data_IF_541855114899
#
_entry.id   IF_541855114899
#
_cell.length_a   1.000
_cell.length_b   1.000
_cell.length_c   1.000
_cell.angle_alpha   90.00
_cell.angle_beta   90.00
_cell.angle_gamma   90.00
#
_symmetry.space_group_name_H-M   'P 1'
#
loop_
_entity.id
_entity.type
_entity.pdbx_description
1 polymer ?
#
# COMPACT_ATOMS: atom_id res chain seq x y z
N UNK A 1 11.68 24.91 14.94
CA UNK A 1 10.79 24.88 14.22
C UNK A 1 10.29 23.20 14.48
N UNK A 2 8.98 23.35 14.97
CA UNK A 2 8.56 21.71 15.02
C UNK A 2 6.86 21.96 14.10
N UNK A 3 7.14 20.58 13.21
CA UNK A 3 6.10 20.14 12.29
C UNK A 3 5.26 18.85 12.83
N UNK A 4 3.96 19.43 12.68
CA UNK A 4 2.77 18.07 13.01
C UNK A 4 2.04 17.66 11.77
N UNK A 5 2.77 16.52 11.29
CA UNK A 5 2.21 15.86 10.23
C UNK A 5 0.68 14.76 10.49
N UNK A 6 0.19 14.82 10.40
CA UNK A 6 -1.07 14.08 10.27
C UNK A 6 -2.11 13.66 9.29
N UNK A 7 -3.01 12.32 9.51
CA UNK A 7 -3.55 11.99 8.67
C UNK A 7 -4.78 11.22 9.76
N UNK A 8 -5.36 11.91 9.29
CA UNK A 8 -7.19 10.59 10.28
C UNK A 8 -8.66 10.40 8.81
N UNK A 9 -8.53 9.68 8.79
CA UNK A 9 -9.74 8.73 8.11
C UNK A 9 -10.99 8.47 8.56
N UNK A 10 -11.92 8.51 8.51
CA UNK A 10 -13.44 8.48 8.61
C UNK A 10 -14.54 7.99 8.04
N UNK A 11 -14.24 6.84 7.41
CA UNK A 11 -14.70 6.06 5.89
C UNK A 11 -16.41 5.95 6.77
N UNK A 12 -16.71 5.32 7.91
CA UNK A 12 -17.90 4.80 8.52
C UNK A 12 -18.45 5.99 8.32
N UNK A 13 -18.28 7.31 8.46
CA UNK A 13 -19.42 8.50 8.78
C UNK A 13 -19.54 9.20 7.27
N UNK A 14 -18.11 9.05 6.34
CA UNK A 14 -18.47 10.08 5.42
C UNK A 14 -18.15 9.28 4.00
N UNK A 15 -18.69 7.79 3.57
CA UNK A 15 -18.82 7.24 2.74
C UNK A 15 -17.14 6.30 2.57
N UNK A 16 -17.09 4.92 2.12
CA UNK A 16 -15.58 4.11 1.78
C UNK A 16 -15.31 4.34 0.63
N UNK A 17 -14.01 4.32 0.74
CA UNK A 17 -13.41 4.60 -0.88
C UNK A 17 -14.16 3.31 -1.97
N UNK A 18 -13.86 1.99 -1.55
CA UNK A 18 -14.55 1.12 -2.37
C UNK A 18 -15.83 1.14 -3.03
N UNK A 19 -16.57 2.27 -2.41
CA UNK A 19 -17.93 2.11 -3.06
C UNK A 19 -18.23 3.39 -3.92
N UNK A 20 -17.95 3.14 -5.07
CA UNK A 20 -18.01 3.77 -6.18
C UNK A 20 -20.11 4.90 -6.47
N UNK A 21 -20.18 5.28 -5.53
CA UNK A 21 -21.82 5.12 -5.43
C UNK A 21 -21.39 7.12 -6.13
N UNK A 22 -20.80 6.69 -7.18
CA UNK A 22 -21.73 8.49 -7.97
C UNK A 22 -21.13 8.27 -9.48
N UNK A 23 -22.39 8.75 -10.29
CA UNK A 23 -22.09 8.90 -11.86
C UNK A 23 -20.53 9.71 -11.78
N UNK A 24 -19.54 9.25 -12.40
CA UNK A 24 -18.60 9.61 -12.82
C UNK A 24 -18.25 10.19 -14.22
N UNK A 25 -18.21 11.71 -14.59
CA UNK A 25 -18.56 11.73 -16.10
C UNK A 25 -17.49 10.60 -16.76
N UNK A 26 -17.44 9.91 -17.93
CA UNK A 26 -16.47 9.62 -18.69
C UNK A 26 -16.16 10.29 -19.56
N UNK A 27 -14.63 11.04 -19.13
CA UNK A 27 -13.81 11.91 -19.56
C UNK A 27 -12.50 11.22 -19.29
N UNK A 28 -11.73 12.45 -20.10
CA UNK A 28 -10.40 12.21 -19.73
C UNK A 28 -10.05 10.56 -19.84
N UNK A 29 -8.36 10.21 -19.12
CA UNK A 29 -8.26 8.98 -18.99
C UNK A 29 -9.32 8.08 -18.26
N UNK A 30 -10.57 8.24 -17.50
CA UNK A 30 -11.58 7.78 -17.25
C UNK A 30 -12.03 6.99 -18.33
N UNK A 31 -12.55 7.62 -19.84
CA UNK A 31 -13.28 6.92 -21.03
C UNK A 31 -12.28 5.95 -21.57
N UNK A 32 -11.45 5.47 -21.30
CA UNK A 32 -10.52 4.42 -21.49
C UNK A 32 -10.70 3.15 -20.42
N UNK A 33 -11.06 3.32 -19.55
CA UNK A 33 -11.20 2.42 -18.36
C UNK A 33 -12.91 2.36 -17.67
N UNK A 34 -13.36 3.11 -17.51
CA UNK A 34 -15.01 3.03 -17.58
C UNK A 34 -15.64 2.21 -17.59
N UNK A 35 -16.00 2.19 -19.52
CA UNK A 35 -16.97 1.44 -20.22
C UNK A 35 -16.63 0.29 -20.07
N UNK A 36 -15.02 -0.48 -20.14
CA UNK A 36 -14.60 -1.34 -20.10
C UNK A 36 -14.82 -2.50 -18.31
N UNK A 37 -15.71 -1.68 -17.41
CA UNK A 37 -15.98 -1.68 -16.15
C UNK A 37 -14.78 -1.89 -14.78
N UNK A 38 -13.67 -1.36 -15.50
CA UNK A 38 -12.87 -0.72 -14.07
C UNK A 38 -13.11 0.18 -13.72
N UNK A 39 -13.98 0.29 -12.11
CA UNK A 39 -14.35 0.94 -11.38
C UNK A 39 -13.68 1.33 -10.41
N UNK A 40 -13.25 0.22 -9.60
CA UNK A 40 -12.46 -0.04 -8.42
C UNK A 40 -11.22 0.42 -8.43
N UNK A 41 -10.14 0.54 -7.30
CA UNK A 41 -8.97 0.39 -7.04
C UNK A 41 -8.45 -1.28 -7.27
N UNK A 42 -8.83 -2.37 -6.90
CA UNK A 42 -8.63 -3.50 -6.53
C UNK A 42 -8.65 -3.57 -8.02
N UNK A 43 -9.41 -3.40 -9.02
CA UNK A 43 -9.45 -3.64 -10.33
C UNK A 43 -8.51 -3.48 -11.19
N UNK A 44 -7.75 -2.06 -10.76
CA UNK A 44 -6.54 -1.73 -11.02
C UNK A 44 -5.71 -1.87 -10.99
N UNK A 45 -5.24 -2.67 -9.20
CA UNK A 45 -4.28 -3.39 -8.71
C UNK A 45 -4.16 -4.42 -9.94
N UNK A 46 -5.23 -5.29 -9.74
CA UNK A 46 -5.57 -6.63 -9.97
C UNK A 46 -4.45 -7.00 -11.50
N UNK A 47 -4.83 -6.18 -12.86
CA UNK A 47 -4.23 -5.88 -13.93
C UNK A 47 -2.77 -5.79 -13.57
N UNK A 48 -2.40 -5.12 -12.97
CA UNK A 48 -0.67 -5.01 -12.65
C UNK A 48 -0.34 -5.89 -11.91
N UNK A 49 -0.82 -6.49 -10.93
CA UNK A 49 -0.26 -8.03 -10.26
C UNK A 49 -0.85 -8.90 -11.29
N UNK A 50 -1.66 -9.05 -12.12
CA UNK A 50 -1.59 -10.25 -13.22
C UNK A 50 -0.43 -10.20 -13.83
N UNK A 51 -0.23 -8.74 -14.55
CA UNK A 51 1.26 -8.83 -15.26
C UNK A 51 2.26 -8.78 -15.00
N UNK A 52 2.80 -8.76 -13.26
CA UNK A 52 3.71 -8.92 -12.68
C UNK A 52 3.65 -10.64 -12.56
N UNK A 53 2.73 -11.15 -12.44
CA UNK A 53 2.67 -12.76 -11.77
C UNK A 53 3.08 -13.61 -13.52
N UNK A 54 2.68 -13.00 -14.73
CA UNK A 54 2.99 -13.30 -15.54
C UNK A 54 4.24 -13.00 -16.42
N UNK A 55 4.86 -12.16 -15.89
CA UNK A 55 6.19 -11.80 -16.58
C UNK A 55 7.27 -12.38 -15.60
N UNK A 56 7.23 -12.81 -14.45
CA UNK A 56 8.39 -13.21 -13.16
C UNK A 56 8.00 -14.43 -12.80
N UNK A 57 6.56 -15.07 -13.50
CA UNK A 57 6.21 -16.89 -12.81
C UNK A 57 5.81 -17.08 -11.49
N UNK A 58 5.16 -15.71 -10.92
CA UNK A 58 5.14 -15.57 -9.73
C UNK A 58 3.50 -16.44 -9.34
N UNK A 59 3.44 -16.97 -8.67
CA UNK A 59 1.77 -17.58 -8.40
C UNK A 59 1.24 -17.33 -7.39
N UNK A 60 -0.47 -17.46 -7.00
CA UNK A 60 -0.84 -17.08 -6.15
C UNK A 60 -0.60 -16.95 -4.48
N UNK A 61 0.66 -18.38 -4.61
CA UNK A 61 0.77 -18.55 -3.33
C UNK A 61 1.83 -18.05 -2.51
N UNK A 62 2.41 -16.71 -3.47
CA UNK A 62 3.04 -15.87 -2.66
C UNK A 62 1.73 -14.59 -2.43
N UNK A 63 0.77 -14.57 -2.40
CA UNK A 63 -0.19 -13.72 -2.33
C UNK A 63 -0.72 -14.20 -0.81
N UNK A 64 -0.84 -15.30 -0.88
CA UNK A 64 -1.74 -16.32 0.36
C UNK A 64 -0.28 -15.98 1.34
N UNK A 65 0.75 -16.44 0.89
CA UNK A 65 2.10 -16.61 2.22
C UNK A 65 1.88 -15.04 3.11
N UNK A 66 1.87 -14.23 1.73
CA UNK A 66 1.37 -12.25 2.65
C UNK A 66 0.57 -12.38 3.72
N UNK A 67 -0.77 -12.53 3.23
CA UNK A 67 -2.07 -12.65 3.68
C UNK A 67 -1.78 -13.23 5.23
N UNK A 68 -1.67 -14.11 5.28
CA UNK A 68 -1.28 -15.40 5.93
C UNK A 68 -0.56 -14.82 6.84
N UNK A 69 0.64 -14.34 6.43
CA UNK A 69 1.55 -13.88 7.78
C UNK A 69 1.12 -12.29 8.27
N UNK A 70 0.58 -11.83 7.24
CA UNK A 70 -0.23 -10.38 8.11
C UNK A 70 -1.19 -11.31 9.36
N UNK A 71 -2.22 -11.95 9.08
CA UNK A 71 -3.04 -12.59 10.30
C UNK A 71 -2.37 -12.98 11.01
N UNK A 72 -1.14 -13.89 11.01
CA UNK A 72 -0.11 -14.68 11.84
C UNK A 72 0.55 -13.52 13.12
N UNK A 73 0.78 -12.53 12.68
CA UNK A 73 1.48 -11.33 12.98
C UNK A 73 0.50 -10.48 13.93
N UNK A 74 -0.91 -10.45 13.84
CA UNK A 74 -1.80 -9.74 14.01
C UNK A 74 -2.03 -10.38 15.39
N UNK A 75 -2.00 -11.85 15.61
CA UNK A 75 -2.31 -11.95 16.83
C UNK A 75 -1.41 -11.90 17.96
N UNK A 76 0.07 -11.46 17.63
CA UNK A 76 0.94 -10.89 18.48
C UNK A 76 0.65 -9.65 18.96
N UNK A 77 -0.10 -8.89 18.36
CA UNK A 77 -0.34 -7.41 18.83
C UNK A 77 -1.82 -7.90 19.36
N UNK A 78 -2.00 -6.63 20.79
CA UNK A 78 -3.63 -6.72 21.50
C UNK A 78 -4.16 -5.58 20.55
N UNK A 79 -3.62 -4.93 19.88
CA UNK A 79 -4.35 -3.76 19.52
C UNK A 79 -4.70 -3.56 17.81
N UNK A 80 -3.93 -4.75 17.53
CA UNK A 80 -4.68 -5.05 15.98
C UNK A 80 -5.93 -5.64 15.81
N UNK A 81 -6.69 -5.31 14.70
CA UNK A 81 -8.18 -5.48 14.01
C UNK A 81 -8.82 -7.28 14.02
N UNK A 82 -7.37 -7.76 13.78
CA UNK A 82 -7.53 -8.92 13.27
C UNK A 82 -6.68 -9.72 14.70
N UNK A 83 -6.57 -9.42 15.78
CA UNK A 83 -5.79 -10.18 16.79
C UNK A 83 -7.27 -11.05 17.17
N UNK A 84 -7.23 -12.64 17.63
CA UNK A 84 -7.68 -13.43 17.72
C UNK A 84 -8.94 -13.77 16.72
N UNK A 85 -8.51 -13.72 15.22
CA UNK A 85 -9.04 -14.05 13.93
C UNK A 85 -7.72 -14.60 13.43
N UNK A 86 -7.91 -16.19 13.14
CA UNK A 86 -6.56 -16.96 12.46
C UNK A 86 -7.36 -16.92 11.33
N UNK A 87 -6.18 -17.08 10.12
CA UNK A 87 -6.38 -17.51 8.89
C UNK A 87 -5.11 -18.32 8.60
N UNK A 88 -6.06 -19.56 7.92
CA UNK A 88 -5.78 -20.60 7.51
C UNK A 88 -4.83 -20.66 5.76
N UNK A 89 -4.46 -21.60 4.99
CA UNK A 89 -4.35 -21.73 3.66
C UNK A 89 -5.80 -22.10 3.21
N UNK A 90 -6.73 -22.92 3.81
CA UNK A 90 -7.90 -23.35 3.25
C UNK A 90 -9.43 -22.04 2.83
N UNK A 91 -9.02 -21.53 3.87
CA UNK A 91 -10.05 -20.52 4.46
C UNK A 91 -9.66 -19.46 3.13
N UNK A 92 -8.60 -18.98 3.11
CA UNK A 92 -7.89 -18.39 1.89
C UNK A 92 -7.77 -19.01 0.73
N UNK A 93 -7.76 -20.08 0.18
CA UNK A 93 -8.17 -20.70 -1.18
C UNK A 93 -9.69 -20.91 -1.42
N UNK A 94 -10.43 -20.85 -0.20
CA UNK A 94 -11.91 -21.14 -0.43
C UNK A 94 -12.62 -19.77 -0.51
N UNK A 95 -12.03 -18.55 -0.45
CA UNK A 95 -12.56 -17.47 0.05
C UNK A 95 -13.08 -16.52 -1.33
N UNK A 96 -14.12 -15.77 -1.44
CA UNK A 96 -14.34 -15.37 -2.84
C UNK A 96 -14.01 -14.48 -3.51
N UNK A 97 -14.03 -14.61 -4.52
CA UNK A 97 -13.07 -13.24 -5.16
C UNK A 97 -13.62 -11.78 -5.22
N UNK A 98 -12.87 -11.01 -5.60
CA UNK A 98 -12.85 -9.70 -5.27
C UNK A 98 -12.78 -9.14 -7.03
N UNK A 99 -11.69 -9.25 -7.49
CA UNK A 99 -11.04 -9.26 -8.93
C UNK A 99 -9.89 -10.37 -9.29
N UNK A 100 -10.46 -11.42 -9.71
CA UNK A 100 -8.80 -11.84 -10.17
C UNK A 100 -7.77 -11.27 -10.80
N UNK A 101 -6.42 -11.25 -10.14
CA UNK A 101 -6.28 -12.62 -8.99
C UNK A 101 -6.33 -12.28 -7.65
N UNK A 102 -7.34 -11.47 -7.14
CA UNK A 102 -7.25 -11.11 -5.44
C UNK A 102 -8.58 -11.98 -5.04
N UNK A 103 -8.27 -12.72 -4.05
CA UNK A 103 -9.44 -13.31 -3.31
C UNK A 103 -9.59 -11.95 -1.93
N UNK A 104 -10.67 -12.52 -0.83
CA UNK A 104 -11.14 -11.32 0.19
C UNK A 104 -10.38 -11.11 0.92
N UNK A 105 -9.21 -11.85 1.42
CA UNK A 105 -7.89 -11.34 2.17
C UNK A 105 -6.83 -10.80 1.46
N UNK A 106 -7.15 -11.12 0.35
CA UNK A 106 -5.42 -10.27 -0.57
C UNK A 106 -5.85 -8.26 -0.45
N UNK A 107 -7.03 -8.01 -0.18
CA UNK A 107 -7.72 -6.88 0.35
C UNK A 107 -8.09 -6.63 1.78
N UNK A 108 -7.46 -4.74 1.40
CA UNK A 108 -7.41 -4.37 2.67
C UNK A 108 -8.53 -4.20 3.92
N UNK A 109 -8.76 -3.98 4.72
CA UNK A 109 -9.88 -3.91 5.49
C UNK A 109 -9.75 -1.93 5.45
N UNK A 110 -10.90 -1.47 5.26
CA UNK A 110 -11.27 -0.18 5.50
C UNK A 110 -12.02 -0.01 6.60
N UNK A 111 -11.07 0.70 7.20
CA UNK A 111 -10.99 1.52 8.69
C UNK A 111 -10.68 2.46 9.08
N UNK A 112 -11.98 3.00 9.76
CA UNK A 112 -11.43 4.27 10.54
C UNK A 112 -9.98 4.48 11.54
N UNK A 113 -9.51 5.59 11.76
CA UNK A 113 -8.07 5.83 12.29
C UNK A 113 -7.68 6.82 11.88
N UNK A 114 -6.66 7.23 13.14
CA UNK A 114 -5.84 8.85 12.71
C UNK A 114 -4.69 8.42 13.51
N UNK A 115 -3.60 8.66 12.76
CA UNK A 115 -2.04 8.68 13.22
C UNK A 115 -1.46 10.17 12.77
N UNK A 116 -0.45 10.12 13.97
CA UNK A 116 0.42 11.80 13.99
C UNK A 116 1.31 11.72 14.25
N UNK A 117 2.83 12.60 13.45
CA UNK A 117 3.98 12.39 13.78
C UNK A 117 4.41 14.12 14.07
N UNK A 118 5.54 14.35 14.97
CA UNK A 118 6.04 15.45 15.47
C UNK A 118 7.28 15.30 14.58
N UNK A 119 7.59 15.94 13.83
CA UNK A 119 8.99 16.09 13.28
C UNK A 119 9.37 17.19 14.05
N UNK A 120 10.71 17.54 14.30
CA UNK A 120 11.73 18.48 14.83
C UNK A 120 13.08 18.49 14.24
N UNK A 121 14.37 19.27 14.95
CA UNK A 121 15.16 19.31 14.33
C UNK A 121 16.45 18.46 15.68
N UNK A 122 17.00 17.73 15.47
CA UNK A 122 17.66 16.60 15.83
C UNK A 122 17.87 17.34 17.24
N UNK A 123 18.82 18.41 17.53
CA UNK A 123 19.21 18.73 19.25
C UNK A 123 18.38 19.34 19.56
N UNK A 124 17.49 19.72 19.12
CA UNK A 124 16.29 20.00 20.04
C UNK A 124 15.00 18.27 20.11
N UNK A 125 15.17 17.40 19.28
CA UNK A 125 14.50 16.32 19.81
C UNK A 125 15.50 15.40 20.78
N UNK A 126 16.76 15.18 20.62
CA UNK A 126 17.79 15.02 22.03
C UNK A 126 17.31 15.35 23.39
N UNK A 127 16.93 16.61 23.69
CA UNK A 127 16.25 16.69 25.27
C UNK A 127 14.71 16.35 25.47
N UNK A 128 14.27 15.52 24.44
CA UNK A 128 12.85 15.18 24.76
C UNK A 128 12.74 13.88 25.62
N UNK A 129 11.51 13.72 25.88
CA UNK A 129 11.54 12.28 26.95
C UNK A 129 11.34 10.79 26.17
N UNK A 130 11.36 10.76 24.73
CA UNK A 130 10.85 9.81 23.96
C UNK A 130 12.19 9.40 23.01
N UNK A 131 12.55 8.21 22.55
CA UNK A 131 13.68 7.69 22.20
C UNK A 131 13.88 8.42 20.54
N UNK A 132 14.68 8.65 20.36
CA UNK A 132 14.78 9.45 19.06
C UNK A 132 14.87 8.34 17.52
N UNK A 133 14.14 9.34 16.77
CA UNK A 133 14.10 8.09 15.68
C UNK A 133 14.24 9.61 14.49
N UNK A 134 15.38 9.23 14.00
CA UNK A 134 16.16 10.24 12.98
C UNK A 134 15.56 9.84 11.02
N UNK A 135 15.00 10.63 10.66
CA UNK A 135 14.58 11.00 9.34
C UNK A 135 15.71 11.15 8.31
N UNK A 136 16.49 9.92 8.08
CA UNK A 136 17.46 9.75 7.21
C UNK A 136 17.83 10.31 5.82
N UNK A 137 16.39 10.09 5.06
CA UNK A 137 16.22 10.25 3.75
C UNK A 137 14.80 10.37 3.81
N UNK A 138 14.06 11.23 2.70
CA UNK A 138 12.47 11.30 2.31
C UNK A 138 12.63 11.50 0.87
N UNK A 139 11.85 10.43 -0.09
CA UNK A 139 11.61 11.07 -1.64
C UNK A 139 10.46 10.35 -1.84
N UNK A 140 10.11 11.55 -2.82
CA UNK A 140 8.45 11.28 -3.54
C UNK A 140 8.89 11.02 -4.92
N UNK A 141 8.00 10.16 -5.86
CA UNK A 141 8.60 10.06 -7.06
C UNK A 141 7.24 9.82 -8.09
N UNK A 142 6.73 10.50 -9.39
CA UNK A 142 6.17 9.83 -10.46
C UNK A 142 6.73 9.07 -11.58
N UNK A 143 6.37 8.12 -12.42
CA UNK A 143 6.70 8.07 -13.31
C UNK A 143 6.79 8.82 -14.10
N UNK A 144 7.82 8.73 -15.45
CA UNK A 144 8.00 9.66 -16.81
C UNK A 144 6.73 9.93 -17.56
N UNK A 145 6.27 10.81 -17.59
CA UNK A 145 5.02 11.44 -17.94
C UNK A 145 3.79 10.31 -17.86
N UNK A 146 3.85 9.74 -16.45
CA UNK A 146 2.52 8.99 -15.68
C UNK A 146 1.02 9.98 -16.32
N UNK A 147 1.12 11.03 -16.18
CA UNK A 147 0.30 11.88 -16.04
C UNK A 147 -0.87 11.73 -14.66
N UNK A 148 -2.31 11.58 -14.63
CA UNK A 148 -2.57 11.97 -13.55
C UNK A 148 -3.05 10.45 -12.90
N UNK A 149 -2.66 8.84 -13.79
CA UNK A 149 -3.10 7.60 -13.60
C UNK A 149 -1.05 6.53 -13.36
N UNK A 150 -0.78 6.50 -12.22
CA UNK A 150 -0.03 5.67 -12.11
C UNK A 150 0.72 4.55 -13.45
N UNK A 151 -0.98 3.78 -14.26
CA UNK A 151 -0.54 3.42 -14.78
C UNK A 151 0.05 3.03 -16.36
N UNK A 152 0.09 4.53 -16.39
CA UNK A 152 0.50 4.98 -17.23
C UNK A 152 2.22 5.30 -17.46
N UNK A 153 2.93 4.23 -17.26
CA UNK A 153 4.09 3.91 -17.20
C UNK A 153 4.94 2.96 -18.07
N UNK A 154 5.82 2.84 -18.52
CA UNK A 154 6.91 2.25 -19.91
C UNK A 154 6.75 0.61 -19.17
N UNK A 155 7.02 1.08 -17.71
CA UNK A 155 7.26 -0.41 -16.64
C UNK A 155 5.92 -0.41 -15.92
N UNK A 156 5.35 -1.33 -16.05
CA UNK A 156 3.77 -0.74 -16.09
C UNK A 156 3.64 -1.51 -14.29
N UNK A 157 4.76 -3.03 -14.17
CA UNK A 157 4.45 -4.05 -13.25
C UNK A 157 5.54 -3.22 -11.96
N UNK A 158 6.70 -2.45 -11.84
CA UNK A 158 7.42 -1.52 -11.07
C UNK A 158 6.02 -0.62 -10.21
N UNK A 159 6.42 -0.32 -9.63
CA UNK A 159 5.92 1.06 -8.99
C UNK A 159 6.69 1.91 -9.12
N UNK A 160 6.33 3.42 -9.47
CA UNK A 160 7.14 4.43 -9.28
C UNK A 160 8.19 4.92 -8.27
N UNK A 161 8.39 4.13 -7.69
CA UNK A 161 9.45 3.61 -6.60
C UNK A 161 10.82 3.65 -6.67
N UNK A 162 11.06 2.60 -8.15
CA UNK A 162 12.43 2.37 -9.07
C UNK A 162 13.18 3.76 -9.31
N UNK A 163 12.70 4.99 -9.39
CA UNK A 163 13.48 5.92 -9.90
C UNK A 163 13.98 6.79 -8.24
N UNK A 164 12.67 6.83 -7.40
CA UNK A 164 13.32 7.45 -5.96
C UNK A 164 14.57 7.04 -5.10
N UNK A 165 14.24 5.11 -5.65
CA UNK A 165 14.85 4.45 -4.09
C UNK A 165 16.51 4.99 -4.02
N UNK A 166 17.01 4.89 -6.00
CA UNK A 166 18.61 5.32 -5.79
C UNK A 166 19.03 6.64 -4.92
N UNK A 167 17.90 7.86 -5.22
CA UNK A 167 17.88 8.92 -3.93
C UNK A 167 17.67 9.11 -3.08
N UNK A 168 16.49 7.78 -2.53
CA UNK A 168 16.74 7.95 -1.04
C UNK A 168 18.09 7.21 -0.38
N UNK A 169 18.58 6.11 -1.23
CA UNK A 169 19.77 5.66 -0.57
C UNK A 169 20.99 6.83 -0.72
N UNK A 170 21.43 7.45 -1.62
CA UNK A 170 22.09 8.48 -1.78
C UNK A 170 21.85 10.01 -0.43
N UNK A 171 20.57 10.15 -0.30
CA UNK A 171 20.16 10.73 0.41
C UNK A 171 20.56 10.55 2.19
N UNK A 172 20.23 9.23 2.71
CA UNK A 172 20.24 8.91 3.71
C UNK A 172 21.77 8.07 4.00
N UNK A 173 22.47 8.21 3.07
CA UNK A 173 24.10 7.89 2.89
C UNK A 173 23.95 6.41 3.44
N UNK A 174 23.40 5.19 2.81
CA UNK A 174 23.31 3.98 3.34
C UNK A 174 22.63 3.25 1.68
N UNK A 175 23.33 1.52 2.07
CA UNK A 175 22.81 0.95 0.75
C UNK A 175 21.37 0.05 1.27
N UNK A 176 20.96 -0.68 0.36
CA UNK A 176 19.79 -1.58 1.16
C UNK A 176 20.14 -2.78 2.10
N UNK A 177 21.86 -3.13 2.16
CA UNK A 177 22.22 -4.13 3.06
C UNK A 177 22.39 -3.25 4.75
N UNK A 178 21.79 -2.39 4.58
CA UNK A 178 21.77 -1.65 6.48
C UNK A 178 20.15 -1.58 6.21
N UNK A 179 19.74 -2.28 5.96
CA UNK A 179 18.13 -2.19 6.25
C UNK A 179 17.78 -3.43 6.98
N UNK A 180 17.01 -3.38 8.07
CA UNK A 180 16.77 -4.79 9.17
C UNK A 180 15.15 -4.81 8.87
N UNK A 181 14.51 -3.69 8.87
CA UNK A 181 13.00 -3.59 8.50
C UNK A 181 12.44 -2.64 6.85
N UNK A 182 11.52 -3.39 6.62
CA UNK A 182 10.81 -2.72 5.72
C UNK A 182 9.12 -2.82 5.83
N UNK A 183 8.33 -1.58 5.70
CA UNK A 183 7.00 -1.60 5.88
C UNK A 183 6.81 -1.03 4.35
N UNK A 184 6.28 -1.79 3.93
CA UNK A 184 5.23 -1.24 2.68
C UNK A 184 3.56 -1.27 2.71
N UNK A 185 3.41 -0.41 2.24
CA UNK A 185 2.15 -0.03 2.03
C UNK A 185 0.70 -1.07 1.20
N UNK A 186 0.23 -1.91 2.08
CA UNK A 186 0.15 -3.01 1.71
C UNK A 186 -1.52 -2.87 1.46
N UNK A 187 -2.17 -2.36 0.43
CA UNK A 187 -3.50 -2.14 0.43
C UNK A 187 -4.02 -3.00 -0.41
N UNK A 188 -3.39 -3.90 -1.22
CA UNK A 188 -3.36 -5.57 -1.99
C UNK A 188 -2.10 -5.88 -1.61
N UNK A 189 -2.51 -7.38 -1.23
CA UNK A 189 -1.23 -8.23 -1.20
C UNK A 189 -0.35 -8.43 -2.30
N UNK A 190 -0.44 -8.38 -3.46
CA UNK A 190 -0.12 -8.00 -5.01
C UNK A 190 1.00 -6.85 -5.16
N UNK A 191 0.85 -6.46 -4.12
CA UNK A 191 1.44 -4.52 -4.19
C UNK A 191 2.59 -4.87 -3.11
N UNK A 192 2.64 -5.37 -2.46
CA UNK A 192 3.80 -6.15 -1.53
C UNK A 192 5.45 -6.67 -2.12
#
# INVERSE_FOLDING_TARGET
NVVVAYRGLAQGQFGRFGRSGGSRPVSGPAAYTLPYGMMSAAQMYAMRTTRFMHEHGVGREAMRAIAMTCYHHAQNNPRAVMNGKTLDAETYDSSRWITEPYRLFDCCLENDGAAAMIITRTDRAKDLAKPLALVLGAQQSGGHRSGATAENVTDYVTSSFKPAVKHLYEQADITATDIDVVQSYENFTGGV
#
